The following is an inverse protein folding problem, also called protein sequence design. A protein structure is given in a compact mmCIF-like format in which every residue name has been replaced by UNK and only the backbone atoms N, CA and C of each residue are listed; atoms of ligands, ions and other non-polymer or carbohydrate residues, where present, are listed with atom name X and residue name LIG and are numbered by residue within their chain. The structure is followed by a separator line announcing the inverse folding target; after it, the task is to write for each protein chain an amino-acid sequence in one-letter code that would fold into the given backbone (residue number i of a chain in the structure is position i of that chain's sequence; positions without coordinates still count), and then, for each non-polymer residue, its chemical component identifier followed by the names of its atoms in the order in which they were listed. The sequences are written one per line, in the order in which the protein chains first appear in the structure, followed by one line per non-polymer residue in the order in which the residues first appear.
data_IF_548023283364
#
_entry.id   IF_548023283364
#
_cell.length_a   1.000
_cell.length_b   1.000
_cell.length_c   1.000
_cell.angle_alpha   90.00
_cell.angle_beta   90.00
_cell.angle_gamma   90.00
#
_symmetry.space_group_name_H-M   'P 1'
#
loop_
_entity.id
_entity.type
_entity.pdbx_description
1 polymer ?
#
# COMPACT_ATOMS: atom_id res chain seq x y z
N UNK A 1 13.65 -2.59 -4.48
CA UNK A 1 13.06 -1.53 -5.01
C UNK A 1 12.76 -0.84 -3.39
N UNK A 2 13.56 0.42 -3.28
CA UNK A 2 13.00 1.58 -2.38
C UNK A 2 11.44 2.49 -2.49
N UNK A 3 10.70 2.47 -1.25
CA UNK A 3 9.69 3.41 -1.18
C UNK A 3 10.00 4.39 -0.80
N UNK A 4 9.92 5.98 -1.68
CA UNK A 4 10.85 7.14 -1.20
C UNK A 4 9.12 8.00 -1.03
N UNK A 5 8.87 8.29 0.29
CA UNK A 5 7.89 9.67 0.06
C UNK A 5 8.68 10.87 0.22
N UNK A 6 7.80 11.30 -0.69
CA UNK A 6 8.34 12.76 -0.88
C UNK A 6 6.88 13.51 -0.46
N UNK A 7 7.40 14.71 0.48
CA UNK A 7 6.66 15.35 1.15
C UNK A 7 6.79 16.79 0.06
N UNK A 8 5.37 17.21 -0.55
CA UNK A 8 5.58 18.67 -1.14
C UNK A 8 4.93 19.20 -0.60
N UNK A 9 5.25 20.22 0.02
CA UNK A 9 4.54 20.87 0.96
C UNK A 9 4.54 21.71 2.28
N UNK A 10 4.72 23.20 2.27
CA UNK A 10 4.75 24.10 3.03
C UNK A 10 3.32 24.71 3.35
N UNK A 11 2.60 23.96 4.27
CA UNK A 11 1.32 24.82 5.14
C UNK A 11 0.83 24.25 6.12
N UNK A 12 1.84 24.22 7.03
CA UNK A 12 1.36 23.73 7.87
C UNK A 12 0.28 24.78 9.20
N UNK A 13 -0.49 24.62 8.32
CA UNK A 13 -2.30 25.36 8.45
C UNK A 13 -2.70 24.30 8.34
N UNK A 14 -2.66 23.18 7.01
CA UNK A 14 -3.66 22.42 6.80
C UNK A 14 -3.42 20.94 7.47
N UNK A 15 -4.70 20.20 7.64
CA UNK A 15 -5.05 19.02 8.28
C UNK A 15 -4.44 17.77 7.19
N UNK A 16 -3.84 18.18 6.06
CA UNK A 16 -3.68 16.83 5.19
C UNK A 16 -2.81 17.57 4.27
N UNK A 17 -1.75 16.69 4.23
CA UNK A 17 -0.62 16.69 3.74
C UNK A 17 -1.09 16.04 2.05
N UNK A 18 -0.43 16.71 1.02
CA UNK A 18 -0.47 15.76 0.08
C UNK A 18 1.23 15.13 -0.69
N UNK A 19 1.64 13.94 -0.58
CA UNK A 19 2.41 13.07 -0.65
C UNK A 19 2.97 12.19 -1.81
N UNK A 20 3.99 12.34 -2.05
CA UNK A 20 4.28 11.14 -3.55
C UNK A 20 5.31 10.08 -2.95
N UNK A 21 4.64 8.95 -2.71
CA UNK A 21 5.52 8.01 -3.10
C UNK A 21 6.27 7.45 -4.27
N UNK A 22 7.47 7.31 -3.99
CA UNK A 22 8.47 7.14 -5.80
C UNK A 22 9.07 6.18 -5.13
N UNK A 23 8.88 5.00 -5.98
CA UNK A 23 9.63 3.68 -6.45
C UNK A 23 11.05 3.53 -6.97
N UNK A 24 11.85 3.74 -5.95
CA UNK A 24 13.29 3.83 -6.42
C UNK A 24 14.19 2.71 -6.25
N UNK A 25 14.95 2.19 -7.11
CA UNK A 25 15.86 1.29 -7.04
C UNK A 25 17.04 1.49 -5.66
N UNK A 26 17.44 3.06 -5.48
CA UNK A 26 18.64 3.16 -4.37
C UNK A 26 18.08 4.78 -4.04
N UNK A 27 18.47 5.02 -2.90
CA UNK A 27 17.82 6.21 -2.28
C UNK A 27 19.07 7.21 -3.02
N UNK A 28 19.05 7.75 -4.48
CA UNK A 28 20.12 8.66 -4.84
C UNK A 28 19.74 9.68 -5.49
N UNK A 29 19.71 10.83 -5.94
CA UNK A 29 19.11 12.03 -6.64
C UNK A 29 18.54 11.73 -8.07
N UNK A 30 19.79 10.69 -8.71
CA UNK A 30 19.41 10.29 -10.18
C UNK A 30 18.95 8.76 -10.00
N UNK A 31 18.78 8.36 -8.63
CA UNK A 31 17.67 7.14 -9.13
C UNK A 31 15.87 7.55 -8.51
N UNK A 32 16.06 8.46 -7.75
CA UNK A 32 14.62 8.87 -7.68
C UNK A 32 14.05 9.55 -8.98
N UNK A 33 15.01 10.46 -9.83
CA UNK A 33 14.58 11.31 -10.82
C UNK A 33 14.34 10.07 -11.80
N UNK A 34 15.36 9.42 -12.20
CA UNK A 34 15.02 8.23 -13.07
C UNK A 34 13.31 7.53 -12.99
N UNK A 35 13.27 7.05 -11.47
CA UNK A 35 11.58 6.49 -11.21
C UNK A 35 10.80 7.27 -11.45
N UNK A 36 10.96 8.64 -11.36
CA UNK A 36 9.87 10.04 -11.94
C UNK A 36 9.06 9.83 -13.17
N UNK A 37 10.84 9.89 -13.96
CA UNK A 37 10.45 9.75 -15.72
C UNK A 37 9.54 8.74 -15.82
N UNK A 38 10.28 7.11 -15.19
CA UNK A 38 9.55 5.98 -15.63
C UNK A 38 7.94 5.94 -15.13
N UNK A 39 7.46 7.07 -14.60
CA UNK A 39 6.25 6.83 -13.91
C UNK A 39 6.44 6.20 -12.70
N UNK A 40 7.42 5.89 -11.73
CA UNK A 40 7.06 4.64 -10.94
C UNK A 40 6.73 5.69 -9.59
N UNK A 41 5.84 6.09 -9.22
CA UNK A 41 5.23 6.73 -8.30
C UNK A 41 3.73 6.70 -8.43
N UNK A 42 3.18 7.27 -6.63
CA UNK A 42 2.02 7.05 -6.58
C UNK A 42 1.63 8.29 -5.61
N UNK A 43 0.46 9.38 -5.93
CA UNK A 43 0.10 10.25 -5.45
C UNK A 43 -1.04 9.58 -4.40
N UNK A 44 -0.81 10.97 -3.23
CA UNK A 44 -1.26 10.50 -1.71
C UNK A 44 -1.83 11.47 -1.22
N UNK A 45 -3.64 11.52 -0.89
CA UNK A 45 -4.11 13.04 -0.42
C UNK A 45 -5.27 12.19 -0.13
N UNK A 46 -5.37 12.79 1.44
CA UNK A 46 -6.94 12.21 1.91
C UNK A 46 -6.93 10.86 1.94
N UNK A 47 -6.05 10.12 2.66
CA UNK A 47 -6.28 8.83 2.63
C UNK A 47 -6.50 8.19 1.44
N UNK A 48 -6.07 8.69 -0.18
CA UNK A 48 -6.91 8.38 -1.41
C UNK A 48 -5.54 8.22 -2.03
N UNK A 49 -5.01 7.31 -2.85
CA UNK A 49 -3.87 6.84 -3.36
C UNK A 49 -4.15 7.34 -4.85
N UNK A 50 -3.56 7.53 -6.22
CA UNK A 50 -3.55 7.44 -7.46
C UNK A 50 -2.20 7.37 -8.32
N UNK A 51 -2.55 6.11 -8.72
CA UNK A 51 -1.36 6.16 -9.28
C UNK A 51 -1.48 4.81 -10.76
N UNK A 52 -0.73 4.52 -11.34
CA UNK A 52 -0.92 3.64 -12.06
C UNK A 52 -1.04 1.89 -11.53
N UNK A 53 -2.06 1.17 -12.23
CA UNK A 53 -2.14 0.23 -11.47
C UNK A 53 -1.13 -1.01 -11.13
N UNK A 54 0.10 -1.24 -11.62
CA UNK A 54 1.08 -2.24 -11.68
C UNK A 54 1.71 -1.52 -9.87
N UNK A 55 1.46 -0.16 -9.50
CA UNK A 55 2.50 0.89 -8.62
C UNK A 55 1.44 0.49 -7.48
N UNK A 56 0.19 0.58 -7.34
CA UNK A 56 -0.95 0.41 -6.81
C UNK A 56 -0.87 -1.08 -6.05
N UNK A 57 -0.72 -1.98 -7.54
CA UNK A 57 -1.11 -3.28 -6.72
C UNK A 57 0.58 -3.19 -5.65
N UNK A 58 1.65 -2.98 -6.32
CA UNK A 58 2.71 -3.40 -5.17
C UNK A 58 2.82 -2.40 -4.04
N UNK A 59 2.45 -1.13 -3.79
CA UNK A 59 2.15 -0.64 -2.86
C UNK A 59 1.29 -1.22 -1.79
N UNK A 60 0.12 -1.95 -2.19
CA UNK A 60 -1.02 -2.54 -1.51
C UNK A 60 -0.29 -3.94 -0.76
N UNK A 61 0.63 -4.59 -1.64
CA UNK A 61 1.30 -6.24 -1.47
C UNK A 61 2.78 -6.06 -0.24
N UNK A 62 2.95 -4.45 -0.52
CA UNK A 62 4.21 -4.56 0.31
C UNK A 62 3.89 -3.94 1.85
N UNK A 63 2.83 -3.54 1.95
CA UNK A 63 1.80 -3.17 3.39
C UNK A 63 1.28 -3.89 3.72
N UNK A 64 -0.05 -4.81 3.00
CA UNK A 64 -0.64 -5.90 3.75
C UNK A 64 -0.16 -7.10 3.88
N UNK A 65 0.29 -7.90 5.24
CA UNK A 65 0.77 -8.85 5.20
C UNK A 65 -0.28 -9.83 6.15
N UNK A 66 -0.66 -11.03 5.55
CA UNK A 66 -1.55 -12.42 5.62
C UNK A 66 -0.63 -13.17 6.87
N UNK A 67 -1.17 -12.97 8.32
CA UNK A 67 -0.95 -13.24 8.93
C UNK A 67 -1.14 -15.11 9.19
N UNK A 68 -2.37 -15.17 9.14
CA UNK A 68 -2.92 -16.85 8.69
C UNK A 68 -4.52 -16.52 7.31
N UNK A 69 -4.61 -17.39 7.31
CA UNK A 69 -5.53 -18.50 6.55
C UNK A 69 -6.01 -19.28 6.53
N UNK A 70 -7.42 -20.00 6.83
CA UNK A 70 -8.00 -20.89 6.67
C UNK A 70 -9.52 -21.18 6.56
N UNK A 71 -9.75 -22.95 5.88
CA UNK A 71 -11.23 -22.75 5.36
C UNK A 71 -11.62 -23.66 6.35
N UNK A 72 -12.76 -23.07 6.69
CA UNK A 72 -13.69 -23.68 7.96
C UNK A 72 -15.05 -23.63 7.37
N UNK A 73 -15.68 -24.57 7.65
CA UNK A 73 -17.18 -24.80 7.21
C UNK A 73 -17.98 -23.93 6.01
N UNK A 74 -17.50 -23.70 4.76
CA UNK A 74 -17.73 -23.32 3.89
C UNK A 74 -16.98 -21.70 3.80
N UNK A 75 -16.33 -21.51 4.22
CA UNK A 75 -15.64 -19.59 5.13
C UNK A 75 -14.26 -19.78 4.54
N UNK A 76 -14.02 -18.82 4.21
CA UNK A 76 -12.49 -18.38 4.31
C UNK A 76 -12.13 -17.64 5.59
N UNK A 77 -11.43 -17.98 6.21
CA UNK A 77 -11.12 -16.96 7.68
C UNK A 77 -9.34 -16.50 6.93
N UNK A 78 -9.44 -14.75 7.76
CA UNK A 78 -8.00 -14.27 6.98
C UNK A 78 -7.60 -12.88 7.66
N UNK A 79 -6.63 -13.78 8.24
CA UNK A 79 -6.21 -12.52 9.11
C UNK A 79 -5.03 -11.68 8.57
N UNK A 80 -5.25 -10.43 8.36
CA UNK A 80 -4.08 -9.41 7.59
C UNK A 80 -3.76 -8.38 8.60
N UNK A 81 -2.53 -7.84 8.22
CA UNK A 81 -2.04 -6.49 9.35
C UNK A 81 -1.23 -6.07 7.75
N UNK A 82 -1.93 -5.16 8.80
CA UNK A 82 -1.42 -3.68 7.65
C UNK A 82 -0.18 -2.69 8.60
N UNK A 83 0.49 -2.58 7.75
CA UNK A 83 2.18 -2.06 7.94
C UNK A 83 2.27 -0.46 7.83
N UNK A 84 0.82 0.35 7.06
CA UNK A 84 1.18 1.47 6.17
C UNK A 84 0.49 1.76 7.50
N UNK A 85 0.61 3.48 6.99
CA UNK A 85 -0.07 4.90 7.85
C UNK A 85 -1.49 4.47 7.42
N UNK A 86 -1.91 4.00 5.94
CA UNK A 86 -3.03 4.14 4.96
C UNK A 86 -3.77 3.52 5.36
N UNK A 87 -4.99 3.74 5.52
CA UNK A 87 -6.34 2.36 5.53
C UNK A 87 -6.73 1.90 4.45
N UNK A 88 -7.12 0.59 4.21
CA UNK A 88 -7.63 0.20 3.62
C UNK A 88 -9.30 -0.09 3.34
N UNK A 89 -9.93 0.13 2.24
CA UNK A 89 -11.29 0.23 2.21
C UNK A 89 -11.51 -0.94 1.09
N UNK A 90 -12.21 -2.07 1.19
CA UNK A 90 -12.34 -2.70 -0.10
C UNK A 90 -14.07 -3.54 -0.04
N UNK A 91 -14.08 -3.08 -0.93
CA UNK A 91 -15.72 -3.70 -1.43
C UNK A 91 -15.49 -4.72 -2.36
N UNK A 92 -16.78 -5.71 -2.34
CA UNK A 92 -16.81 -6.53 -3.33
C UNK A 92 -18.09 -6.43 -4.44
N UNK A 93 -18.68 -4.73 -4.30
CA UNK A 93 -19.99 -4.61 -5.25
C UNK A 93 -20.77 -5.00 -4.20
N UNK A 94 -21.09 -5.28 -2.91
CA UNK A 94 -21.98 -5.58 -2.07
C UNK A 94 -22.26 -4.44 -0.93
N UNK A 95 -23.48 -3.43 -1.21
CA UNK A 95 -22.94 -1.99 -0.24
C UNK A 95 -22.80 -2.61 1.32
N UNK A 96 -23.31 -3.54 2.00
CA UNK A 96 -23.20 -4.08 3.18
C UNK A 96 -22.07 -5.10 3.70
N UNK A 97 -21.45 -5.23 2.97
CA UNK A 97 -19.78 -5.47 3.10
C UNK A 97 -18.61 -5.45 2.74
N UNK A 98 -18.54 -3.91 2.73
CA UNK A 98 -17.58 -3.72 2.89
C UNK A 98 -16.48 -3.86 3.86
N UNK A 99 -15.24 -4.14 3.89
CA UNK A 99 -14.34 -3.87 4.74
C UNK A 99 -13.30 -2.81 5.33
N UNK A 100 -12.65 -2.50 5.90
CA UNK A 100 -11.84 -1.45 6.23
C UNK A 100 -10.72 -1.93 7.56
N UNK A 101 -9.72 -1.98 6.40
CA UNK A 101 -8.13 -2.51 7.35
C UNK A 101 -7.82 -1.40 7.79
N UNK A 102 -7.59 -1.05 8.89
CA UNK A 102 -7.12 0.29 9.35
C UNK A 102 -5.88 0.56 9.35
N UNK A 103 -4.92 1.24 9.89
CA UNK A 103 -3.51 1.78 9.28
C UNK A 103 -2.96 0.84 10.67
N UNK A 104 -1.72 0.31 10.73
CA UNK A 104 -1.43 -0.26 11.85
C UNK A 104 -2.03 -0.88 12.42
N UNK A 105 -2.78 -1.87 11.54
CA UNK A 105 -3.79 -2.53 12.65
C UNK A 105 -3.63 -3.80 11.92
N UNK A 106 -4.17 -5.03 12.92
CA UNK A 106 -4.29 -6.75 12.34
C UNK A 106 -6.05 -6.17 12.08
N UNK A 107 -6.45 -7.11 11.30
CA UNK A 107 -7.91 -6.93 10.85
C UNK A 107 -8.35 -8.84 10.49
N UNK A 108 -9.46 -9.24 11.31
CA UNK A 108 -9.88 -10.54 10.82
C UNK A 108 -10.92 -10.41 9.98
N UNK A 109 -10.82 -11.11 8.87
CA UNK A 109 -11.95 -10.98 7.34
C UNK A 109 -12.64 -12.87 7.25
N UNK A 110 -13.82 -12.24 7.63
CA UNK A 110 -14.34 -14.04 7.23
C UNK A 110 -15.40 -13.90 6.76
N UNK A 111 -15.05 -14.79 5.30
CA UNK A 111 -16.03 -14.61 3.53
C UNK A 111 -16.50 -16.32 3.65
N UNK A 112 -17.79 -16.27 2.68
CA UNK A 112 -18.20 -17.11 2.07
C UNK A 112 -17.23 -17.82 0.88
N UNK A 113 -16.81 -19.18 0.84
CA UNK A 113 -16.04 -19.33 -0.18
C UNK A 113 -16.48 -19.29 -1.67
N UNK A 114 -17.51 -19.00 -2.13
CA UNK A 114 -18.14 -18.55 -3.24
C UNK A 114 -17.84 -17.18 -3.36
N UNK A 115 -17.33 -16.32 -2.87
CA UNK A 115 -16.94 -14.95 -2.81
C UNK A 115 -15.19 -15.03 -3.42
N UNK A 116 -14.81 -15.50 -2.97
CA UNK A 116 -13.15 -15.92 -3.72
C UNK A 116 -12.58 -15.81 -4.90
N UNK A 117 -13.98 -16.01 -6.18
CA UNK A 117 -13.87 -15.34 -7.45
C UNK A 117 -14.27 -13.90 -7.87
N UNK A 118 -15.00 -13.56 -6.73
CA UNK A 118 -15.04 -11.77 -6.74
C UNK A 118 -13.34 -11.05 -6.80
N UNK A 119 -13.63 -10.09 -7.61
CA UNK A 119 -12.21 -9.40 -6.96
C UNK A 119 -12.47 -8.10 -5.93
N UNK A 120 -11.72 -8.17 -5.38
CA UNK A 120 -11.86 -6.59 -4.19
C UNK A 120 -11.44 -5.90 -4.87
N UNK A 121 -12.69 -4.33 -5.02
CA UNK A 121 -12.64 -3.16 -5.49
C UNK A 121 -11.78 -2.44 -4.10
N UNK A 122 -10.52 -1.75 -4.15
CA UNK A 122 -10.16 -0.65 -3.22
C UNK A 122 -10.64 0.34 -3.64
N UNK A 123 -11.47 0.97 -2.95
CA UNK A 123 -12.26 2.07 -2.77
C UNK A 123 -11.20 3.62 -2.78
N UNK A 124 -10.02 3.34 -2.31
CA UNK A 124 -9.74 4.67 -2.03
C UNK A 124 -8.31 4.57 -2.39
N UNK A 125 -8.54 3.70 -3.67
CA UNK A 125 -6.67 3.14 -4.70
C UNK A 125 -7.33 3.67 -6.42
N UNK A 126 -6.89 4.40 -6.48
CA UNK A 126 -7.72 5.56 -8.18
C UNK A 126 -6.57 4.99 -8.98
N UNK A 127 -6.80 4.18 -10.14
CA UNK A 127 -5.85 4.19 -11.34
C UNK A 127 -6.02 5.31 -12.25
N UNK A 128 -7.94 5.59 -12.39
CA UNK A 128 -8.16 6.92 -12.70
C UNK A 128 -9.14 7.78 -12.13
N UNK A 129 -9.70 8.48 -12.89
CA UNK A 129 -10.48 9.74 -12.13
C UNK A 129 -12.22 8.92 -11.63
N UNK A 130 -12.40 7.26 -12.98
CA UNK A 130 -13.61 6.67 -12.65
C UNK A 130 -13.02 5.43 -12.07
N UNK A 131 -12.11 5.10 -12.41
CA UNK A 131 -11.65 3.20 -12.00
C UNK A 131 -11.05 3.54 -10.67
N UNK A 132 -11.32 2.49 -9.98
CA UNK A 132 -10.47 1.73 -8.57
C UNK A 132 -9.81 0.71 -8.97
N UNK A 133 -8.71 0.47 -7.98
CA UNK A 133 -7.80 -0.68 -8.07
C UNK A 133 -8.86 -2.12 -7.67
N UNK A 134 -8.78 -3.07 -8.50
CA UNK A 134 -9.25 -4.35 -8.35
C UNK A 134 -8.48 -5.37 -8.46
N UNK A 135 -8.87 -6.14 -7.54
CA UNK A 135 -7.66 -7.56 -6.71
C UNK A 135 -8.45 -8.47 -6.56
N UNK A 136 -8.08 -9.18 -7.35
CA UNK A 136 -8.65 -10.86 -7.29
C UNK A 136 -8.11 -11.41 -5.87
N UNK A 137 -8.82 -12.04 -4.98
CA UNK A 137 -8.88 -11.97 -3.61
C UNK A 137 -7.48 -13.15 -3.37
N UNK A 138 -7.10 -14.25 -4.58
CA UNK A 138 -5.98 -14.86 -4.78
C UNK A 138 -4.62 -13.61 -4.38
N UNK A 139 -4.62 -12.68 -4.77
CA UNK A 139 -3.62 -11.53 -4.44
C UNK A 139 -3.63 -11.13 -3.14
N UNK A 140 -4.66 -11.03 -2.80
CA UNK A 140 -4.37 -10.81 -1.00
C UNK A 140 -3.36 -12.20 -0.44
N UNK A 141 -4.19 -13.11 -1.19
CA UNK A 141 -3.66 -14.53 0.16
C UNK A 141 -2.13 -14.88 -0.38
N UNK A 142 -1.63 -14.43 -1.53
CA UNK A 142 -0.27 -14.74 -2.07
C UNK A 142 0.50 -13.77 -1.61
N UNK A 143 0.80 -12.85 -0.77
CA UNK A 143 1.42 -12.08 -0.05
C UNK A 143 1.94 -13.04 0.67
N UNK A 144 1.67 -14.32 0.99
CA UNK A 144 2.72 -15.07 2.00
C UNK A 144 4.38 -15.57 1.16
N UNK A 145 4.33 -15.12 -0.21
CA UNK A 145 4.78 -15.68 -0.83
C UNK A 145 5.63 -14.44 -1.39
N UNK A 146 6.10 -13.24 -0.89
CA UNK A 146 6.83 -12.28 -1.47
C UNK A 146 8.12 -13.18 -2.06
N UNK A 147 8.31 -12.89 -3.57
CA UNK A 147 9.59 -13.13 -4.22
C UNK A 147 11.10 -12.57 -3.26
N UNK A 148 11.93 -12.90 -2.87
CA UNK A 148 13.02 -12.63 -2.18
C UNK A 148 12.92 -10.81 -2.85
N UNK A 149 12.52 -10.02 -2.73
CA UNK A 149 13.24 -8.25 -3.07
C UNK A 149 14.58 -8.66 -2.16
N UNK A 150 15.75 -7.97 -3.09
CA UNK A 150 17.12 -7.53 -2.77
C UNK A 150 17.44 -7.21 -1.23
N UNK A 151 17.32 -7.51 -0.37
CA UNK A 151 17.58 -6.71 0.86
C UNK A 151 18.57 -5.40 0.76
N UNK A 152 17.98 -4.67 0.81
CA UNK A 152 18.02 -3.11 1.09
C UNK A 152 18.22 -2.79 2.10
N UNK A 153 20.10 -2.81 2.70
CA UNK A 153 20.65 -2.37 4.44
C UNK A 153 19.28 -0.75 4.33
N UNK A 154 19.14 -1.44 5.95
CA UNK A 154 18.34 -0.49 6.56
C UNK A 154 19.00 0.96 7.31
N UNK A 155 18.90 2.13 6.04
CA UNK A 155 19.47 3.07 6.33
C UNK A 155 18.23 4.40 6.47
N UNK A 156 17.54 5.00 7.70
CA UNK A 156 17.11 5.45 7.68
C UNK A 156 17.32 7.13 7.34
N UNK A 157 17.04 7.64 5.95
CA UNK A 157 18.28 9.03 5.73
C UNK A 157 16.80 9.83 5.66
N UNK A 158 16.94 10.95 6.63
CA UNK A 158 16.56 12.06 6.51
C UNK A 158 16.73 12.71 5.64
N UNK A 159 16.74 13.64 5.26
CA UNK A 159 17.29 15.11 4.14
C UNK A 159 16.55 15.73 4.52
N UNK A 160 16.80 17.14 5.19
CA UNK A 160 16.26 18.61 5.45
C UNK A 160 16.90 19.17 4.32
N UNK A 161 16.45 19.95 4.12
CA UNK A 161 17.02 20.70 3.05
C UNK A 161 16.28 21.70 2.16
N UNK A 162 16.04 22.60 2.32
CA UNK A 162 14.99 23.92 2.15
C UNK A 162 13.46 23.41 2.23
N UNK A 163 12.91 22.90 2.84
CA UNK A 163 11.59 22.73 2.72
C UNK A 163 11.08 21.70 2.11
N UNK A 164 12.10 20.45 1.76
CA UNK A 164 11.63 19.13 1.12
C UNK A 164 12.14 18.02 2.44
N UNK A 165 10.96 17.64 2.83
CA UNK A 165 11.26 16.75 3.37
C UNK A 165 11.22 15.30 2.63
N UNK A 166 12.21 14.17 2.67
CA UNK A 166 12.41 12.97 1.85
C UNK A 166 12.68 12.27 3.85
N UNK A 167 11.10 11.27 3.30
CA UNK A 167 11.03 10.22 4.71
C UNK A 167 11.11 8.94 4.62
N UNK A 168 12.53 7.91 4.18
CA UNK A 168 12.25 6.48 3.99
C UNK A 168 12.04 5.77 4.88
N UNK A 169 10.65 4.72 4.18
CA UNK A 169 9.77 4.11 5.21
C UNK A 169 10.67 2.77 4.76
N UNK A 170 11.55 1.96 5.04
CA UNK A 170 12.30 0.29 4.77
C UNK A 170 10.97 0.07 5.82
N UNK A 171 10.10 -0.89 4.98
CA UNK A 171 9.43 -1.74 6.02
C UNK A 171 10.42 -2.61 6.66
N UNK A 172 11.11 -3.09 8.25
CA UNK A 172 11.35 -4.44 8.54
C UNK A 172 10.79 -4.41 9.95
N UNK A 173 10.04 -4.89 10.12
CA UNK A 173 9.80 -5.18 11.56
C UNK A 173 10.36 -5.56 12.63
N UNK A 174 11.30 -4.89 13.39
CA UNK A 174 11.78 -4.77 14.33
C UNK A 174 10.91 -6.04 15.16
N UNK A 175 11.17 -7.02 15.67
CA UNK A 175 11.11 -8.38 16.70
C UNK A 175 11.87 -8.01 17.72
N UNK A 176 10.90 -6.91 19.02
CA UNK A 176 11.18 -7.18 20.13
C UNK A 176 10.26 -8.36 21.09
#
# INVERSE_FOLDING_TARGET
MLIIQMDFLFDLKKKFRTLTFVFAKENTPESIKEALYAGRSIAYADQKLAGKENMLKLFLRSSLKVLSYEERNGKFHVRLLNESDIPYLLDNGVLSDRIRIPAHAVCDMTRPLSQLTQPFRVTNMYISSTERLEIPVSYLLASKEMPEMPYVDERKVSFVKEGLSIVLSCGEGDTY
#
